data_IF_025530060680
#
_entry.id   IF_025530060680
#
_cell.length_a   1.000
_cell.length_b   1.000
_cell.length_c   1.000
_cell.angle_alpha   90.00
_cell.angle_beta   90.00
_cell.angle_gamma   90.00
#
_symmetry.space_group_name_H-M   'P 1'
#
loop_
_entity.id
_entity.type
_entity.pdbx_description
1 polymer ?
#
# COMPACT_ATOMS: atom_id res chain seq x y z
N UNK A 1 -9.53 -10.73 15.91
CA UNK A 1 -8.16 -10.91 16.82
C UNK A 1 -7.21 -10.14 16.45
N UNK A 2 -7.35 -9.56 15.45
CA UNK A 2 -6.01 -8.46 14.89
C UNK A 2 -6.18 -7.30 14.96
N UNK A 3 -7.47 -6.87 15.19
CA UNK A 3 -8.40 -5.37 15.08
C UNK A 3 -8.58 -4.96 17.05
N UNK A 4 -8.11 -3.35 17.07
CA UNK A 4 -8.59 -3.07 18.16
C UNK A 4 -10.49 -2.60 18.36
N UNK A 5 -10.77 -2.31 17.35
CA UNK A 5 -12.33 -2.58 16.92
C UNK A 5 -12.73 -3.51 16.30
N UNK A 6 -13.81 -4.60 17.15
CA UNK A 6 -14.12 -6.23 17.02
C UNK A 6 -15.52 -6.14 16.52
N UNK A 7 -16.15 -5.00 16.38
CA UNK A 7 -17.71 -5.27 16.07
C UNK A 7 -17.61 -5.52 14.30
N UNK A 8 -18.57 -6.76 14.77
CA UNK A 8 -18.70 -7.49 12.89
C UNK A 8 -18.97 -6.26 11.99
N UNK A 9 -19.70 -5.04 12.31
CA UNK A 9 -20.26 -4.17 11.39
C UNK A 9 -19.06 -3.52 10.92
N UNK A 10 -17.77 -3.04 11.66
CA UNK A 10 -16.63 -2.43 11.16
C UNK A 10 -15.69 -3.16 10.77
N UNK A 11 -15.06 -4.36 10.82
CA UNK A 11 -14.34 -5.48 10.45
C UNK A 11 -14.96 -5.69 9.36
N UNK A 12 -16.31 -5.83 8.46
CA UNK A 12 -16.84 -6.10 7.36
C UNK A 12 -16.94 -4.70 6.52
N UNK A 13 -17.26 -3.72 7.10
CA UNK A 13 -16.77 -2.33 6.33
C UNK A 13 -15.23 -2.07 5.85
N UNK A 14 -14.22 -2.41 6.97
CA UNK A 14 -13.03 -2.01 6.56
C UNK A 14 -12.43 -3.14 4.96
N UNK A 15 -12.66 -4.50 5.52
CA UNK A 15 -12.77 -4.98 4.29
C UNK A 15 -13.38 -5.03 3.12
N UNK A 16 -14.55 -4.39 3.01
CA UNK A 16 -15.76 -3.88 1.81
C UNK A 16 -14.39 -2.94 1.50
N UNK A 17 -13.56 -1.92 1.76
CA UNK A 17 -12.94 -1.22 1.14
C UNK A 17 -11.60 -1.63 0.58
N UNK A 18 -11.42 -2.74 1.20
CA UNK A 18 -10.44 -3.73 0.47
C UNK A 18 -10.73 -4.23 -0.77
N UNK A 19 -12.18 -4.37 -1.29
CA UNK A 19 -12.75 -4.55 -2.22
C UNK A 19 -13.33 -6.07 -2.03
N UNK A 20 -13.69 -6.44 -0.85
CA UNK A 20 -14.36 -7.73 -0.30
C UNK A 20 -15.79 -7.84 -0.50
N UNK A 21 -16.44 -8.58 -1.30
CA UNK A 21 -17.86 -8.19 -1.80
C UNK A 21 -18.60 -8.64 -0.53
N UNK A 22 -20.13 -9.01 -0.21
CA UNK A 22 -20.63 -9.56 0.94
C UNK A 22 -20.34 -10.69 1.00
N UNK A 23 -20.56 -11.52 -0.23
CA UNK A 23 -20.06 -13.00 0.10
C UNK A 23 -18.51 -13.17 0.45
N UNK A 24 -17.75 -12.69 -0.39
CA UNK A 24 -16.24 -12.97 0.39
C UNK A 24 -15.94 -13.12 1.72
N UNK A 25 -16.75 -11.93 2.44
CA UNK A 25 -16.51 -12.05 3.50
C UNK A 25 -16.49 -12.81 4.29
N UNK A 26 -17.65 -13.91 3.97
CA UNK A 26 -17.58 -15.05 4.51
C UNK A 26 -16.54 -15.94 4.53
N UNK A 27 -16.10 -16.13 3.41
CA UNK A 27 -15.06 -17.18 2.64
C UNK A 27 -13.84 -17.74 3.66
N UNK A 28 -13.92 -18.73 4.02
CA UNK A 28 -12.17 -19.33 4.47
C UNK A 28 -11.09 -18.66 3.55
N UNK A 29 -9.51 -18.04 4.35
CA UNK A 29 -8.76 -17.92 3.26
C UNK A 29 -8.29 -18.56 2.78
N UNK A 30 -8.47 -19.86 3.30
CA UNK A 30 -8.25 -21.18 1.87
C UNK A 30 -8.47 -21.39 0.96
N UNK A 31 -9.66 -20.58 0.33
CA UNK A 31 -10.27 -20.57 -0.96
C UNK A 31 -10.13 -18.97 -1.38
N UNK A 32 -9.55 -18.22 -1.32
CA UNK A 32 -9.70 -16.89 -1.41
C UNK A 32 -8.90 -16.44 -2.88
N UNK A 33 -8.66 -16.48 -3.93
CA UNK A 33 -7.71 -16.29 -4.85
C UNK A 33 -6.42 -15.37 -4.19
N UNK A 34 -5.24 -15.42 -5.15
CA UNK A 34 -3.94 -14.88 -4.83
C UNK A 34 -4.47 -13.23 -4.32
N UNK A 35 -4.72 -12.55 -5.20
CA UNK A 35 -4.80 -11.19 -4.76
C UNK A 35 -6.24 -10.83 -3.77
N UNK A 36 -6.94 -11.22 -3.20
CA UNK A 36 -7.99 -11.48 -2.46
C UNK A 36 -7.01 -12.04 -1.04
N UNK A 37 -6.36 -12.78 -1.28
CA UNK A 37 -4.87 -12.85 -0.15
C UNK A 37 -4.44 -12.15 0.54
N UNK A 38 -3.57 -11.07 -0.46
CA UNK A 38 -2.66 -10.17 -0.52
C UNK A 38 -3.86 -9.51 0.15
N UNK A 39 -4.78 -8.57 -0.23
CA UNK A 39 -5.38 -7.34 0.30
C UNK A 39 -6.24 -8.21 1.55
N UNK A 40 -6.47 -9.20 1.79
CA UNK A 40 -7.01 -9.70 3.45
C UNK A 40 -5.84 -9.64 4.03
N UNK A 41 -4.72 -9.41 3.56
CA UNK A 41 -2.92 -9.75 4.70
C UNK A 41 -2.82 -8.02 5.06
N UNK A 42 -3.29 -7.25 3.81
CA UNK A 42 -2.81 -5.61 4.14
C UNK A 42 -4.17 -5.17 4.80
N UNK A 43 -5.08 -5.32 4.88
CA UNK A 43 -6.19 -5.61 5.62
C UNK A 43 -5.46 -6.12 6.97
N UNK A 44 -5.40 -6.76 7.32
CA UNK A 44 -5.13 -7.46 8.52
C UNK A 44 -4.10 -6.81 9.41
N UNK A 45 -2.76 -5.98 8.30
CA UNK A 45 -2.28 -5.60 8.57
C UNK A 45 -2.42 -4.24 9.60
N UNK A 46 -2.69 -3.33 8.48
CA UNK A 46 -3.70 -2.21 8.93
C UNK A 46 -4.83 -1.73 10.35
N UNK A 47 -5.16 -3.38 10.43
CA UNK A 47 -6.15 -3.84 11.57
C UNK A 47 -5.46 -3.86 12.94
N UNK A 48 -4.03 -4.32 12.57
CA UNK A 48 -3.40 -4.37 13.87
C UNK A 48 -3.18 -3.25 14.38
N UNK A 49 -3.25 -2.06 14.11
CA UNK A 49 -2.63 -0.59 14.78
C UNK A 49 -1.61 -0.51 14.67
N UNK A 50 -0.65 -1.28 13.81
CA UNK A 50 0.44 -0.07 13.89
C UNK A 50 0.75 1.31 13.49
N UNK A 51 1.56 1.58 13.73
CA UNK A 51 1.97 3.07 13.53
C UNK A 51 2.98 3.05 12.40
N UNK A 52 3.57 2.24 11.76
CA UNK A 52 4.36 2.06 11.18
C UNK A 52 4.52 1.30 9.87
N UNK A 53 4.61 1.04 8.86
CA UNK A 53 4.22 -0.14 8.03
C UNK A 53 5.89 -0.34 6.98
N UNK A 54 6.69 -1.19 6.94
CA UNK A 54 7.64 -1.73 5.88
C UNK A 54 7.34 -2.62 4.50
N UNK A 55 6.73 -2.32 3.45
CA UNK A 55 6.50 -3.09 2.61
C UNK A 55 7.51 -3.04 1.18
N UNK A 56 7.91 -4.17 1.13
CA UNK A 56 9.01 -4.35 -0.19
C UNK A 56 7.90 -4.66 -1.21
N UNK A 57 7.72 -4.15 -2.82
CA UNK A 57 6.61 -4.52 -3.97
C UNK A 57 5.68 -4.84 -3.89
N UNK A 58 4.95 -3.83 -2.96
CA UNK A 58 3.55 -4.34 -2.69
C UNK A 58 2.45 -4.75 -3.64
N UNK A 59 2.80 -3.79 -4.70
CA UNK A 59 2.12 -4.58 -5.70
C UNK A 59 2.46 -5.50 -6.77
N UNK A 60 3.29 -6.37 -6.47
CA UNK A 60 4.02 -6.99 -7.34
C UNK A 60 2.89 -8.71 -7.78
N UNK A 61 2.75 -8.98 -8.80
CA UNK A 61 2.26 -10.00 -9.13
C UNK A 61 0.57 -9.85 -9.23
N UNK A 62 0.06 -8.69 -8.78
CA UNK A 62 -1.64 -8.49 -8.45
C UNK A 62 -1.81 -7.93 -9.80
N UNK A 63 -3.69 -8.50 -10.20
CA UNK A 63 -4.28 -7.79 -10.99
C UNK A 63 -4.04 -6.39 -10.75
N UNK A 64 -4.87 -5.79 -11.33
CA UNK A 64 -5.25 -4.05 -11.65
C UNK A 64 -6.51 -4.21 -10.46
N UNK A 65 -7.41 -4.78 -10.10
CA UNK A 65 -7.97 -4.39 -9.35
C UNK A 65 -7.62 -4.60 -7.88
N UNK A 66 -7.00 -5.75 -7.82
CA UNK A 66 -5.84 -5.88 -6.32
C UNK A 66 -4.72 -4.55 -6.37
N UNK A 67 -4.21 -4.04 -7.27
CA UNK A 67 -3.28 -2.74 -7.02
C UNK A 67 -4.45 -1.65 -6.58
N UNK A 68 -5.37 -1.08 -6.94
CA UNK A 68 -6.24 -0.15 -6.89
C UNK A 68 -6.72 -0.48 -5.33
N UNK A 69 -7.10 -1.54 -5.11
CA UNK A 69 -7.28 -1.68 -3.73
C UNK A 69 -5.92 -1.56 -2.51
N UNK A 70 -4.86 -1.86 -3.18
CA UNK A 70 -3.86 -1.98 -1.95
C UNK A 70 -3.18 0.20 -2.08
N UNK A 71 -3.40 0.32 -2.99
CA UNK A 71 -3.38 1.87 -3.66
C UNK A 71 -4.28 2.57 -2.70
N UNK A 72 -5.61 2.54 -2.36
CA UNK A 72 -6.06 2.99 -1.62
C UNK A 72 -6.34 2.97 -0.14
N UNK A 73 -5.87 1.59 0.21
CA UNK A 73 -5.95 1.48 1.38
C UNK A 73 -4.49 1.91 2.12
N UNK A 74 -3.70 1.99 1.55
CA UNK A 74 -2.24 2.31 1.54
C UNK A 74 -2.55 4.53 2.06
N UNK A 75 -3.37 4.94 0.70
CA UNK A 75 -3.38 6.44 0.89
C UNK A 75 -4.00 6.47 1.94
N UNK A 76 -4.47 6.05 2.57
CA UNK A 76 -6.01 5.97 3.57
C UNK A 76 -4.89 5.71 5.14
N UNK A 77 -4.51 5.05 4.77
CA UNK A 77 -2.82 4.63 6.36
C UNK A 77 -2.84 6.03 6.85
N UNK A 78 -3.11 6.00 8.12
CA UNK A 78 -2.81 6.83 9.05
C UNK A 78 -1.32 6.80 9.69
N UNK A 79 -0.75 6.13 9.87
CA UNK A 79 0.63 5.64 9.92
C UNK A 79 1.50 6.02 9.47
N UNK A 80 2.86 5.65 9.69
CA UNK A 80 4.37 6.09 8.58
C UNK A 80 4.46 5.06 7.61
N UNK A 81 4.99 5.08 6.89
CA UNK A 81 4.91 4.22 5.60
C UNK A 81 6.39 4.29 4.54
N UNK A 82 6.93 3.32 4.65
CA UNK A 82 7.95 3.30 3.72
C UNK A 82 8.15 1.86 2.74
N UNK A 83 7.99 1.99 1.74
CA UNK A 83 7.59 0.97 0.51
C UNK A 83 8.90 0.84 -0.80
N UNK A 84 9.25 -0.16 -1.05
CA UNK A 84 9.88 -0.07 -2.27
C UNK A 84 8.77 -0.03 -3.40
N UNK A 85 8.73 0.25 -4.58
CA UNK A 85 8.09 0.07 -5.56
C UNK A 85 8.30 0.83 -7.14
N UNK A 86 8.28 -0.61 -8.44
CA UNK A 86 7.90 0.24 -9.64
C UNK A 86 6.89 0.32 -10.41
N UNK A 87 5.47 0.77 -9.82
CA UNK A 87 4.56 0.54 -9.96
C UNK A 87 4.58 2.21 -9.54
N UNK A 88 4.56 3.25 -10.79
CA UNK A 88 4.10 4.52 -11.18
C UNK A 88 3.34 5.35 -10.41
N UNK A 89 2.40 4.84 -10.30
CA UNK A 89 1.15 5.16 -9.99
C UNK A 89 1.21 5.36 -8.56
N UNK A 90 1.61 4.24 -7.84
CA UNK A 90 1.62 3.74 -6.65
C UNK A 90 2.15 4.45 -5.49
N UNK A 91 3.83 4.85 -6.41
CA UNK A 91 4.42 5.75 -6.17
C UNK A 91 4.14 7.50 -5.85
N UNK A 92 3.58 7.62 -7.05
CA UNK A 92 2.75 8.92 -7.10
C UNK A 92 1.88 9.47 -5.94
N UNK A 93 0.65 8.09 -5.85
CA UNK A 93 -0.46 8.94 -5.11
C UNK A 93 -0.05 8.67 -3.56
N UNK A 94 0.72 7.83 -3.63
CA UNK A 94 0.86 7.43 -1.86
C UNK A 94 2.13 7.79 -1.19
N UNK A 95 3.64 8.26 -2.16
CA UNK A 95 4.21 8.66 -1.27
C UNK A 95 4.83 10.10 -1.55
N UNK A 96 4.96 10.71 -0.14
CA UNK A 96 5.38 12.31 -0.17
C UNK A 96 6.65 12.41 -0.12
N UNK A 97 7.62 11.46 0.57
CA UNK A 97 9.12 11.48 0.05
C UNK A 97 10.08 10.91 -0.59
N UNK A 98 10.98 10.91 -1.48
CA UNK A 98 11.10 10.01 -2.46
C UNK A 98 13.15 9.83 -1.80
N UNK A 99 13.32 8.57 -1.61
CA UNK A 99 15.11 8.03 -1.20
C UNK A 99 15.34 7.01 -3.00
N UNK A 100 15.89 7.98 -3.76
CA UNK A 100 16.68 7.03 -4.28
C UNK A 100 18.18 6.66 -4.27
N UNK A 101 18.12 5.38 -4.72
CA UNK A 101 19.79 5.02 -4.17
C UNK A 101 19.93 4.80 -5.52
N UNK A 102 21.86 5.58 -5.59
CA UNK A 102 22.14 4.96 -7.18
C UNK A 102 23.36 3.77 -6.71
N UNK A 103 23.24 3.29 -7.84
CA UNK A 103 24.23 2.38 -8.33
C UNK A 103 26.13 2.90 -7.76
N UNK A 104 26.05 4.09 -7.39
CA UNK A 104 27.09 4.47 -7.04
C UNK A 104 27.40 4.65 -5.51
N UNK A 105 26.02 4.04 -4.67
CA UNK A 105 26.07 4.06 -3.01
C UNK A 105 25.88 5.17 -2.78
N UNK A 106 25.28 6.58 -3.43
CA UNK A 106 24.88 7.88 -3.07
C UNK A 106 23.34 7.87 -3.18
N UNK A 107 22.44 8.66 -2.73
CA UNK A 107 21.16 8.51 -2.36
C UNK A 107 20.69 10.12 -2.86
N UNK A 108 19.59 10.38 -3.10
CA UNK A 108 18.82 11.78 -3.27
C UNK A 108 17.66 11.42 -2.27
N UNK A 109 17.66 12.55 -1.88
CA UNK A 109 16.63 12.16 -0.77
C UNK A 109 15.88 13.77 -1.19
N UNK A 110 14.46 13.73 -1.21
CA UNK A 110 13.45 14.95 -1.65
C UNK A 110 12.01 14.49 -1.10
N UNK A 111 11.55 15.64 -0.53
CA UNK A 111 10.01 15.77 0.24
C UNK A 111 9.60 16.35 -0.90
N UNK A 112 8.30 15.27 -1.52
CA UNK A 112 7.42 15.93 -2.49
C UNK A 112 6.94 14.49 -3.26
N UNK A 113 6.08 14.66 -4.28
CA UNK A 113 5.50 13.52 -5.03
C UNK A 113 6.38 13.31 -6.11
N UNK A 114 6.13 12.03 -6.46
CA UNK A 114 7.67 11.15 -7.42
C UNK A 114 7.64 12.50 -9.00
N UNK A 115 6.18 12.60 -8.96
CA UNK A 115 6.51 13.83 -10.04
C UNK A 115 7.22 15.17 -10.15
N UNK A 116 7.18 15.21 -9.00
CA UNK A 116 8.05 16.68 -8.44
C UNK A 116 9.45 16.52 -7.79
N UNK A 117 9.54 15.37 -7.49
CA UNK A 117 11.08 14.77 -7.54
C UNK A 117 11.60 14.64 -9.32
N UNK A 118 11.06 14.01 -10.05
CA UNK A 118 11.09 13.82 -11.55
C UNK A 118 11.52 15.05 -11.91
N UNK A 119 10.70 16.51 -11.76
CA UNK A 119 10.81 17.37 -12.01
C UNK A 119 12.15 17.98 -11.57
N UNK A 120 12.57 18.28 -10.66
CA UNK A 120 13.78 18.35 -9.08
C UNK A 120 15.03 17.84 -10.11
N UNK A 121 14.87 16.56 -10.65
CA UNK A 121 16.17 16.34 -11.20
C UNK A 121 16.34 16.65 -12.44
N UNK A 122 15.43 16.84 -13.13
CA UNK A 122 15.77 17.38 -14.94
C UNK A 122 16.20 18.87 -14.35
N UNK A 123 15.73 19.61 -13.60
CA UNK A 123 16.07 20.59 -13.26
C UNK A 123 17.88 20.67 -12.62
N UNK A 124 17.70 19.91 -12.21
CA UNK A 124 19.30 19.78 -11.51
C UNK A 124 20.81 18.82 -12.14
N UNK A 125 20.08 18.37 -13.56
CA UNK A 125 20.85 17.78 -14.41
C UNK A 125 21.57 16.36 -13.80
N UNK A 126 20.26 15.58 -12.58
CA UNK A 126 20.59 14.81 -12.51
C UNK A 126 20.32 13.39 -13.07
#
# INVERSE_FOLDING_TARGET
QYSKETTETYLRGFLGRMLFSNDSVFKPVKVLSGGEKVRCMFARMMLFGSNFLLLDQPTDHLDLESISAVNNGLSAFKGNLIFTSHDYELVNTVANRIIEIRPDGSALDYQGTYEDFLAWKKEKGL
#
